data_IF_008016133703
#
_entry.id   IF_008016133703
#
_cell.length_a   1.000
_cell.length_b   1.000
_cell.length_c   1.000
_cell.angle_alpha   90.00
_cell.angle_beta   90.00
_cell.angle_gamma   90.00
#
_symmetry.space_group_name_H-M   'P 1'
#
loop_
_entity.id
_entity.type
_entity.pdbx_description
1 polymer ?
#
# COMPACT_ATOMS: atom_id res chain seq x y z
N UNK A 1 -29.78 -37.23 -19.48
CA UNK A 1 -28.54 -38.19 -19.12
C UNK A 1 -27.34 -37.08 -19.16
N UNK A 2 -27.12 -37.39 -18.00
CA UNK A 2 -25.50 -36.41 -18.01
C UNK A 2 -24.61 -37.00 -18.46
N UNK A 3 -23.95 -36.63 -19.32
CA UNK A 3 -22.04 -36.77 -19.53
C UNK A 3 -21.31 -36.09 -18.80
N UNK A 4 -20.19 -36.98 -18.75
CA UNK A 4 -18.93 -36.82 -18.31
C UNK A 4 -18.73 -35.55 -18.43
N UNK A 5 -18.42 -34.88 -20.00
CA UNK A 5 -17.60 -33.91 -20.32
C UNK A 5 -18.29 -32.63 -19.26
N UNK A 6 -19.77 -32.60 -19.17
CA UNK A 6 -20.94 -31.67 -18.65
C UNK A 6 -20.47 -31.43 -17.03
N UNK A 7 -20.13 -32.40 -16.38
CA UNK A 7 -19.79 -32.57 -15.10
C UNK A 7 -18.33 -31.58 -15.07
N UNK A 8 -17.54 -32.13 -15.68
CA UNK A 8 -16.30 -31.70 -15.77
C UNK A 8 -16.19 -30.06 -15.76
N UNK A 9 -17.23 -29.47 -16.81
CA UNK A 9 -17.19 -28.08 -17.02
C UNK A 9 -17.48 -27.25 -16.14
N UNK A 10 -18.91 -27.74 -15.07
CA UNK A 10 -19.54 -27.51 -14.64
C UNK A 10 -18.74 -27.86 -13.11
N UNK A 11 -17.62 -28.38 -12.80
CA UNK A 11 -16.85 -28.94 -11.77
C UNK A 11 -16.11 -27.40 -11.77
N UNK A 12 -15.52 -26.49 -13.05
CA UNK A 12 -14.67 -26.22 -13.05
C UNK A 12 -15.11 -24.85 -13.23
N UNK A 13 -16.18 -25.07 -13.83
CA UNK A 13 -17.09 -23.41 -13.27
C UNK A 13 -16.89 -23.32 -11.94
N UNK A 14 -17.93 -23.91 -10.99
CA UNK A 14 -17.57 -23.73 -9.56
C UNK A 14 -16.19 -23.81 -9.00
N UNK A 15 -15.00 -24.25 -9.45
CA UNK A 15 -13.83 -23.82 -9.04
C UNK A 15 -13.48 -22.09 -8.99
N UNK A 16 -14.11 -21.99 -10.28
CA UNK A 16 -13.63 -20.93 -10.71
C UNK A 16 -14.16 -19.36 -10.25
N UNK A 17 -15.74 -19.64 -9.89
CA UNK A 17 -16.26 -19.02 -9.12
C UNK A 17 -15.99 -18.83 -7.52
N UNK A 18 -15.86 -19.78 -7.09
CA UNK A 18 -15.01 -20.27 -5.46
C UNK A 18 -13.80 -18.83 -5.60
N UNK A 19 -12.79 -19.44 -7.12
CA UNK A 19 -12.18 -18.65 -6.50
C UNK A 19 -11.98 -17.20 -6.92
N UNK A 20 -12.68 -16.78 -7.72
CA UNK A 20 -13.04 -15.65 -8.12
C UNK A 20 -13.42 -14.52 -6.66
N UNK A 21 -14.19 -15.96 -5.98
CA UNK A 21 -15.27 -15.13 -5.31
C UNK A 21 -14.05 -14.55 -3.67
N UNK A 22 -13.19 -15.69 -3.61
CA UNK A 22 -12.03 -15.05 -2.85
C UNK A 22 -11.46 -13.97 -2.92
N UNK A 23 -10.97 -13.93 -4.38
CA UNK A 23 -10.13 -12.92 -4.96
C UNK A 23 -10.77 -11.85 -4.47
N UNK A 24 -12.39 -11.78 -5.06
CA UNK A 24 -13.12 -10.21 -4.70
C UNK A 24 -13.08 -9.82 -2.87
N UNK A 25 -13.31 -10.55 -2.40
CA UNK A 25 -13.09 -10.74 -0.70
C UNK A 25 -12.02 -10.31 -0.20
N UNK A 26 -10.42 -10.93 -0.71
CA UNK A 26 -9.00 -10.37 -0.58
C UNK A 26 -9.43 -8.69 -1.09
N UNK A 27 -9.69 -8.11 -1.47
CA UNK A 27 -9.84 -6.74 -2.20
C UNK A 27 -10.03 -5.82 -1.02
N UNK A 28 -11.32 -6.34 -0.42
CA UNK A 28 -11.92 -5.71 0.79
C UNK A 28 -11.26 -5.48 1.80
N UNK A 29 -10.38 -6.35 2.42
CA UNK A 29 -9.47 -6.73 3.65
C UNK A 29 -7.90 -6.13 3.27
N UNK A 30 -7.61 -5.87 1.66
CA UNK A 30 -6.53 -5.28 0.92
C UNK A 30 -6.60 -3.78 1.60
N UNK A 31 -7.79 -3.30 1.53
CA UNK A 31 -8.50 -1.84 1.19
C UNK A 31 -8.32 -1.57 3.01
N UNK A 32 -8.98 -2.63 3.57
CA UNK A 32 -9.21 -2.12 5.45
C UNK A 32 -7.50 -1.73 5.92
N UNK A 33 -6.75 -2.87 5.09
CA UNK A 33 -5.20 -3.19 5.87
C UNK A 33 -4.90 -1.93 5.31
N UNK A 34 -4.57 -1.43 4.07
CA UNK A 34 -3.90 0.27 3.76
C UNK A 34 -4.29 1.34 4.98
N UNK A 35 -5.76 1.38 4.81
CA UNK A 35 -6.35 2.50 5.71
C UNK A 35 -5.99 2.25 7.17
N UNK A 36 -5.80 1.10 8.02
CA UNK A 36 -5.41 1.46 9.19
C UNK A 36 -3.90 1.34 9.51
N UNK A 37 -3.23 0.95 8.18
CA UNK A 37 -2.13 1.06 8.19
C UNK A 37 -1.43 2.56 8.09
N UNK A 38 -2.13 3.33 6.80
CA UNK A 38 -1.54 4.71 7.08
C UNK A 38 -2.20 5.31 7.85
N UNK A 39 -3.50 5.19 8.51
CA UNK A 39 -3.61 6.26 9.95
C UNK A 39 -2.72 5.53 10.94
N UNK A 40 -2.26 4.50 11.14
CA UNK A 40 -1.20 4.45 12.27
C UNK A 40 0.43 5.34 11.70
N UNK A 41 0.45 4.86 10.30
CA UNK A 41 2.10 5.43 9.89
C UNK A 41 1.72 7.20 10.49
N UNK A 42 0.61 7.49 9.80
CA UNK A 42 -0.10 8.91 10.29
C UNK A 42 -0.11 9.38 11.47
N UNK A 43 -0.64 8.46 12.54
CA UNK A 43 -0.08 8.84 14.16
C UNK A 43 1.18 8.92 14.25
N UNK A 44 2.04 7.91 13.97
CA UNK A 44 3.05 7.57 14.15
C UNK A 44 4.00 9.04 13.57
N UNK A 45 3.95 9.30 12.04
CA UNK A 45 4.45 10.84 11.90
C UNK A 45 4.07 11.81 12.63
N UNK A 46 2.87 11.78 13.21
CA UNK A 46 2.35 13.15 14.58
C UNK A 46 3.21 12.90 15.33
N UNK A 47 3.44 11.75 16.36
CA UNK A 47 4.63 11.65 17.58
C UNK A 47 5.98 11.87 17.53
N UNK A 48 6.27 12.10 16.25
CA UNK A 48 7.47 12.67 15.43
C UNK A 48 8.66 11.13 15.16
N UNK A 49 7.65 10.03 15.51
CA UNK A 49 8.42 9.19 14.70
C UNK A 49 9.23 9.59 13.07
N UNK A 50 10.05 10.01 12.74
CA UNK A 50 10.74 9.91 11.49
C UNK A 50 10.14 9.46 10.20
N UNK A 51 9.10 8.74 10.09
CA UNK A 51 8.80 7.84 9.06
C UNK A 51 8.18 8.21 7.83
N UNK A 52 9.44 8.04 6.69
CA UNK A 52 8.82 8.28 5.41
C UNK A 52 8.03 7.65 4.91
N UNK A 53 7.13 8.52 4.28
CA UNK A 53 5.95 8.30 3.66
C UNK A 53 6.16 7.70 2.28
N UNK A 54 7.05 6.88 1.83
CA UNK A 54 7.31 6.04 0.53
C UNK A 54 6.71 5.45 0.26
N UNK A 55 6.64 5.17 -1.37
CA UNK A 55 6.11 4.05 -2.10
C UNK A 55 5.96 2.85 -1.69
N UNK A 56 7.22 2.13 -1.44
CA UNK A 56 7.99 0.72 -0.23
C UNK A 56 7.19 1.02 1.48
N UNK A 57 7.02 1.81 1.80
CA UNK A 57 6.44 1.64 3.08
C UNK A 57 4.91 1.43 3.12
N UNK A 58 4.36 2.66 1.63
CA UNK A 58 3.02 2.49 1.87
C UNK A 58 2.43 0.89 1.37
N UNK A 59 3.24 0.37 0.66
CA UNK A 59 2.93 -0.75 -0.01
C UNK A 59 3.63 -2.36 1.04
N UNK A 60 4.24 -1.52 1.70
CA UNK A 60 4.67 -3.17 3.41
C UNK A 60 3.17 -2.85 3.79
N UNK A 61 3.04 -1.58 4.30
CA UNK A 61 1.60 -1.12 4.86
C UNK A 61 0.49 -1.47 4.53
N UNK A 62 0.20 -1.49 3.25
CA UNK A 62 -1.14 -1.97 2.31
C UNK A 62 -1.04 -3.55 2.39
N UNK A 63 -0.26 -4.27 2.10
CA UNK A 63 0.40 -5.47 2.76
C UNK A 63 -0.55 -6.20 3.97
N UNK A 64 0.59 -5.92 4.72
CA UNK A 64 0.58 -6.22 6.03
C UNK A 64 -0.85 -5.61 7.05
N UNK A 65 -0.66 -3.81 6.78
CA UNK A 65 -1.69 -3.39 7.42
C UNK A 65 -0.83 -3.03 8.93
N UNK A 66 -1.92 -2.28 9.35
CA UNK A 66 -1.22 -2.01 11.19
C UNK A 66 0.01 -2.87 11.54
N UNK A 67 0.34 -3.92 11.46
CA UNK A 67 1.48 -4.98 12.07
C UNK A 67 2.51 -3.95 10.72
N UNK A 68 2.54 -4.03 9.28
CA UNK A 68 3.49 -3.38 8.56
C UNK A 68 3.60 -1.76 9.13
N UNK A 69 3.09 -1.21 9.51
CA UNK A 69 3.31 0.07 10.07
C UNK A 69 3.82 0.14 11.30
N UNK A 70 3.95 -1.12 12.28
CA UNK A 70 4.76 -1.13 13.49
C UNK A 70 6.01 -1.26 12.73
N UNK A 71 6.34 -2.62 12.29
CA UNK A 71 7.43 -3.07 11.29
C UNK A 71 8.13 -1.69 11.26
N UNK A 72 7.45 -0.78 10.03
CA UNK A 72 8.02 0.33 9.63
C UNK A 72 8.66 1.46 10.42
N UNK A 73 7.70 1.67 11.38
CA UNK A 73 8.24 2.84 12.91
C UNK A 73 9.01 1.85 13.40
N UNK A 74 9.09 0.59 13.79
CA UNK A 74 10.60 0.23 14.33
C UNK A 74 11.73 -0.05 13.72
N UNK A 75 11.35 -0.08 12.22
CA UNK A 75 12.84 0.11 11.54
C UNK A 75 13.05 1.32 11.46
N UNK A 76 12.67 2.44 11.47
CA UNK A 76 12.92 3.46 11.13
C UNK A 76 13.55 4.40 12.51
N UNK A 77 12.97 3.75 13.70
CA UNK A 77 13.91 3.74 15.43
C UNK A 77 15.12 3.18 14.87
N UNK A 78 15.22 1.93 14.45
CA UNK A 78 16.57 1.32 15.07
C UNK A 78 17.53 1.73 13.66
N UNK A 79 17.33 2.13 13.00
CA UNK A 79 18.48 3.30 12.25
C UNK A 79 19.19 2.54 10.88
N UNK A 80 18.28 0.81 10.83
CA UNK A 80 18.29 0.23 9.26
C UNK A 80 17.62 0.88 8.51
N UNK A 81 17.80 2.33 8.44
CA UNK A 81 16.44 3.49 6.95
C UNK A 81 17.21 2.94 5.44
N UNK A 82 15.64 2.04 5.54
CA UNK A 82 15.80 1.98 3.75
C UNK A 82 16.20 3.36 2.85
N UNK A 83 16.95 3.10 2.03
CA UNK A 83 18.13 4.06 1.69
C UNK A 83 16.81 5.07 0.47
N UNK A 84 15.57 5.21 1.30
CA UNK A 84 14.88 5.39 0.25
C UNK A 84 14.10 7.05 0.69
N UNK A 85 14.76 7.53 1.65
CA UNK A 85 14.93 8.88 1.94
C UNK A 85 14.91 9.94 1.34
N UNK A 86 16.08 9.77 0.50
CA UNK A 86 16.76 10.60 -0.58
C UNK A 86 15.41 10.48 -1.70
N UNK A 87 15.45 10.05 -2.30
CA UNK A 87 14.26 9.71 -3.19
C UNK A 87 13.05 10.62 -2.83
N UNK A 88 12.25 10.48 -1.87
CA UNK A 88 11.23 11.09 -1.26
C UNK A 88 11.27 12.47 -1.20
N UNK A 89 12.28 12.77 -0.99
CA UNK A 89 12.74 14.41 -0.67
C UNK A 89 13.06 15.20 -1.83
N UNK A 90 13.81 14.26 -2.74
CA UNK A 90 13.92 14.63 -3.86
C UNK A 90 12.39 15.28 -4.56
N UNK A 91 11.13 14.51 -4.72
CA UNK A 91 10.34 14.82 -5.19
C UNK A 91 9.50 15.87 -4.90
N UNK A 92 8.95 15.93 -3.06
CA UNK A 92 8.84 17.04 -2.67
C UNK A 92 9.67 18.04 -2.92
N UNK A 93 10.96 18.14 -3.14
CA UNK A 93 11.94 19.38 -3.76
C UNK A 93 11.71 19.87 -4.69
N UNK A 94 11.49 18.85 -6.09
CA UNK A 94 11.23 18.80 -7.22
C UNK A 94 9.62 19.33 -7.50
N UNK A 95 8.76 19.02 -6.56
CA UNK A 95 7.39 19.99 -6.82
C UNK A 95 7.43 21.03 -5.94
N UNK A 96 8.34 21.41 -5.19
CA UNK A 96 8.42 22.56 -4.69
C UNK A 96 9.13 23.74 -5.59
N UNK A 97 10.16 23.04 -6.33
CA UNK A 97 10.51 24.35 -6.84
C UNK A 97 9.67 24.06 -8.35
N UNK A 98 8.49 23.40 -8.99
CA UNK A 98 8.08 23.64 -9.99
C UNK A 98 6.57 24.28 -9.56
N UNK A 99 6.51 24.05 -7.93
CA UNK A 99 5.14 25.11 -7.94
C UNK A 99 5.66 26.79 -7.49
N UNK A 100 7.14 26.86 -7.13
CA UNK A 100 7.82 28.49 -7.58
C UNK A 100 7.74 28.65 -8.67
N UNK A 101 8.30 28.10 -9.63
CA UNK A 101 8.43 28.34 -11.04
C UNK A 101 6.75 28.09 -11.62
N UNK A 102 5.81 27.75 -11.17
CA UNK A 102 4.49 28.51 -11.52
C UNK A 102 4.00 29.60 -11.21
N UNK A 103 4.43 29.94 -9.75
CA UNK A 103 3.94 30.61 -8.86
C UNK A 103 4.34 32.22 -10.03
N UNK A 104 5.80 31.98 -10.01
CA UNK A 104 6.36 33.10 -10.76
C UNK A 104 6.36 33.83 -12.04
N UNK A 105 5.30 32.16 -13.06
CA UNK A 105 4.41 33.08 -14.42
C UNK A 105 3.10 33.66 -13.83
N UNK A 106 2.71 33.54 -12.83
CA UNK A 106 1.38 33.88 -12.55
C UNK A 106 1.53 35.73 -12.40
N UNK A 107 2.60 36.23 -11.35
CA UNK A 107 2.75 37.76 -10.99
C UNK A 107 3.72 38.16 -12.47
#
# INVERSE_FOLDING_TARGET
MVTTPELGILLLAVIGLLFARRLLSSIKALAINAVGGVLALFVASWFGFGVSLTPVTLIVTALAGIPGAILVVLLSYGGAGLPAGEAGQFLIEQGRYLFDQALRVIQ
#
